data_IF_685147574867
#
_entry.id   IF_685147574867
#
_cell.length_a   1.000
_cell.length_b   1.000
_cell.length_c   1.000
_cell.angle_alpha   90.00
_cell.angle_beta   90.00
_cell.angle_gamma   90.00
#
_symmetry.space_group_name_H-M   'P 1'
#
loop_
_entity.id
_entity.type
_entity.pdbx_description
1 polymer ?
#
# COMPACT_ATOMS: atom_id res chain seq x y z
N UNK A 1 25.25 -16.94 8.85
CA UNK A 1 25.53 -16.03 7.46
C UNK A 1 25.27 -16.42 5.87
N UNK A 2 23.95 -15.81 5.93
CA UNK A 2 23.59 -15.84 4.30
C UNK A 2 22.97 -15.05 3.33
N UNK A 3 23.30 -13.63 3.97
CA UNK A 3 22.98 -12.59 2.93
C UNK A 3 24.26 -11.95 2.15
N UNK A 4 24.11 -12.67 0.98
CA UNK A 4 24.97 -12.89 -0.24
C UNK A 4 23.89 -12.17 -1.11
N UNK A 5 23.42 -10.65 -1.14
CA UNK A 5 22.83 -10.29 -2.04
C UNK A 5 23.57 -10.52 -3.52
N UNK A 6 22.68 -11.50 -4.56
CA UNK A 6 23.34 -11.76 -5.91
C UNK A 6 22.76 -10.37 -6.34
N UNK A 7 22.91 -9.45 -6.53
CA UNK A 7 23.28 -8.49 -7.55
C UNK A 7 23.72 -8.86 -8.89
N UNK A 8 23.41 -9.14 -9.84
CA UNK A 8 24.31 -9.32 -11.06
C UNK A 8 23.77 -8.40 -11.81
N UNK A 9 24.47 -7.24 -11.92
CA UNK A 9 24.24 -5.95 -12.54
C UNK A 9 24.17 -6.27 -14.03
N UNK A 10 23.74 -5.96 -15.09
CA UNK A 10 24.04 -6.14 -16.47
C UNK A 10 24.00 -4.39 -17.05
N UNK A 11 25.22 -4.30 -17.26
CA UNK A 11 25.73 -3.29 -17.30
C UNK A 11 24.78 -1.76 -18.27
N UNK A 12 23.87 -1.93 -18.42
CA UNK A 12 22.65 -0.72 -18.91
C UNK A 12 21.84 -0.95 -18.93
N UNK A 13 21.07 0.18 -18.53
CA UNK A 13 19.20 0.36 -18.23
C UNK A 13 18.78 -0.08 -19.45
N UNK A 14 17.48 -0.69 -19.28
CA UNK A 14 16.81 -0.81 -20.32
C UNK A 14 15.91 0.11 -20.74
N UNK A 15 15.96 0.80 -22.36
CA UNK A 15 15.32 1.94 -22.42
C UNK A 15 13.97 1.43 -23.56
N UNK A 16 12.99 1.67 -23.50
CA UNK A 16 11.59 1.28 -24.10
C UNK A 16 11.07 2.65 -25.07
N UNK A 17 11.28 2.78 -25.99
CA UNK A 17 10.59 3.57 -26.67
C UNK A 17 9.63 3.68 -26.84
N UNK A 18 8.54 4.43 -26.77
CA UNK A 18 7.01 5.02 -26.74
C UNK A 18 6.82 4.63 -27.78
N UNK A 19 6.26 3.34 -27.70
CA UNK A 19 4.94 3.04 -28.50
C UNK A 19 3.83 2.37 -28.12
N UNK A 20 2.48 2.36 -28.19
CA UNK A 20 1.24 1.67 -27.41
C UNK A 20 1.63 0.04 -27.36
N UNK A 21 2.02 -0.92 -26.42
CA UNK A 21 2.44 -2.20 -26.31
C UNK A 21 2.52 -2.87 -24.88
N UNK A 22 2.10 -4.41 -25.41
CA UNK A 22 2.48 -5.02 -24.18
C UNK A 22 3.55 -5.75 -24.44
N UNK A 23 4.28 -6.17 -23.33
CA UNK A 23 5.61 -6.46 -22.93
C UNK A 23 5.65 -7.65 -22.03
N UNK A 24 5.92 -9.00 -22.63
CA UNK A 24 5.51 -10.67 -22.65
C UNK A 24 7.16 -10.95 -22.21
N UNK A 25 7.65 -11.07 -20.75
CA UNK A 25 8.55 -11.65 -19.99
C UNK A 25 8.67 -13.38 -19.88
N UNK A 26 9.23 -14.10 -20.96
CA UNK A 26 9.25 -15.56 -20.77
C UNK A 26 10.56 -15.49 -20.05
N UNK A 27 10.41 -16.54 -18.49
CA UNK A 27 11.72 -17.01 -18.01
C UNK A 27 11.89 -18.54 -18.47
N UNK A 28 13.41 -19.08 -18.95
CA UNK A 28 13.63 -19.82 -19.43
C UNK A 28 14.29 -20.74 -18.75
N UNK A 29 13.93 -21.82 -17.90
CA UNK A 29 15.09 -22.61 -16.95
C UNK A 29 15.47 -23.86 -17.95
N UNK A 30 16.32 -23.93 -18.34
CA UNK A 30 17.19 -24.92 -19.17
C UNK A 30 18.43 -25.25 -19.42
N UNK A 31 18.94 -26.26 -19.08
CA UNK A 31 20.00 -26.96 -19.29
C UNK A 31 19.96 -27.18 -20.58
N UNK A 32 20.85 -27.55 -21.43
CA UNK A 32 20.91 -28.05 -23.37
C UNK A 32 20.78 -29.04 -23.32
N UNK A 33 19.16 -28.93 -23.30
CA UNK A 33 18.93 -31.12 -24.03
C UNK A 33 17.27 -30.38 -22.90
N UNK A 34 16.27 -29.49 -22.09
CA UNK A 34 15.73 -30.39 -21.75
C UNK A 34 14.16 -29.45 -22.90
N UNK A 35 13.02 -30.20 -23.06
CA UNK A 35 12.31 -29.62 -23.69
C UNK A 35 11.22 -28.20 -23.19
N UNK A 36 11.37 -28.07 -24.56
CA UNK A 36 10.67 -26.40 -24.32
C UNK A 36 9.16 -26.00 -23.67
N UNK A 37 8.80 -27.01 -23.12
CA UNK A 37 7.35 -27.44 -22.63
C UNK A 37 6.72 -27.53 -21.25
N UNK A 38 8.09 -26.97 -20.51
CA UNK A 38 7.94 -27.07 -19.34
C UNK A 38 8.12 -26.14 -18.45
N UNK A 39 8.30 -24.81 -18.59
CA UNK A 39 8.83 -23.61 -18.04
C UNK A 39 7.84 -22.01 -18.54
N UNK A 40 6.90 -21.83 -18.57
CA UNK A 40 6.52 -21.09 -19.89
C UNK A 40 5.42 -19.99 -18.17
N UNK A 41 6.36 -19.51 -17.40
CA UNK A 41 5.58 -18.47 -16.29
C UNK A 41 5.04 -16.84 -17.24
N UNK A 42 4.20 -17.27 -17.79
CA UNK A 42 3.72 -15.97 -18.61
C UNK A 42 3.40 -14.73 -17.95
N UNK A 43 4.17 -13.59 -18.37
CA UNK A 43 4.39 -12.08 -16.84
C UNK A 43 3.26 -11.15 -17.76
N UNK A 44 2.14 -10.61 -17.05
CA UNK A 44 1.76 -9.27 -17.74
C UNK A 44 1.75 -8.26 -16.84
N UNK A 45 2.84 -7.32 -17.60
CA UNK A 45 3.34 -5.91 -16.89
C UNK A 45 2.46 -5.71 -17.03
N UNK A 46 2.24 -4.35 -16.13
CA UNK A 46 1.46 -3.14 -15.80
C UNK A 46 2.23 -2.01 -16.58
N UNK A 47 1.99 -0.92 -17.40
CA UNK A 47 2.45 -0.16 -17.97
C UNK A 47 2.40 1.18 -17.06
N UNK A 48 3.89 1.85 -16.72
CA UNK A 48 4.13 2.91 -15.96
C UNK A 48 4.39 4.11 -17.10
N UNK A 49 3.95 4.63 -17.25
CA UNK A 49 4.49 5.48 -18.58
C UNK A 49 4.94 7.27 -17.46
N UNK A 50 6.17 7.54 -17.26
CA UNK A 50 6.64 9.07 -16.72
C UNK A 50 7.17 9.29 -18.08
N UNK A 51 7.45 11.28 -17.71
CA UNK A 51 8.49 11.97 -18.76
C UNK A 51 9.78 11.65 -19.53
N UNK A 52 10.20 10.24 -18.51
CA UNK A 52 11.27 9.86 -18.90
C UNK A 52 12.03 8.89 -19.54
N UNK A 53 10.36 8.31 -20.01
CA UNK A 53 10.09 6.83 -20.58
C UNK A 53 9.68 6.02 -20.18
N UNK A 54 9.21 4.75 -20.75
CA UNK A 54 8.77 3.52 -20.37
C UNK A 54 9.34 2.46 -19.62
N UNK A 55 9.26 2.53 -17.81
CA UNK A 55 9.16 1.41 -17.28
C UNK A 55 8.68 -0.01 -17.21
N UNK A 56 8.65 -1.10 -17.97
CA UNK A 56 7.76 -2.34 -17.28
C UNK A 56 8.22 -2.73 -15.94
N UNK A 57 7.55 -2.62 -15.14
CA UNK A 57 7.53 -3.42 -14.07
C UNK A 57 6.89 -4.65 -14.36
N UNK A 58 7.47 -5.86 -13.64
CA UNK A 58 7.80 -7.04 -13.98
C UNK A 58 7.14 -7.16 -11.81
N UNK A 59 5.99 -7.67 -11.85
CA UNK A 59 5.25 -7.53 -10.36
C UNK A 59 6.07 -9.27 -10.00
N UNK A 60 5.87 -10.24 -10.66
CA UNK A 60 6.67 -11.75 -10.22
C UNK A 60 7.00 -12.47 -11.56
N UNK A 61 8.46 -13.13 -10.86
CA UNK A 61 9.25 -13.76 -12.12
C UNK A 61 9.10 -15.31 -11.19
N UNK A 62 7.32 -16.31 -11.13
CA UNK A 62 7.67 -17.22 -10.81
C UNK A 62 9.02 -18.24 -11.73
N UNK A 63 9.90 -18.78 -11.15
CA UNK A 63 10.65 -19.64 -11.45
C UNK A 63 12.26 -19.11 -12.17
N UNK A 64 11.88 -17.44 -12.63
CA UNK A 64 13.48 -16.86 -12.94
C UNK A 64 14.34 -17.08 -12.01
N UNK A 65 14.10 -16.81 -10.86
CA UNK A 65 15.53 -16.73 -10.07
C UNK A 65 16.22 -17.83 -10.10
N UNK A 66 15.51 -19.27 -9.37
CA UNK A 66 16.61 -20.28 -9.96
C UNK A 66 16.76 -21.09 -11.34
N UNK A 67 15.96 -20.24 -12.50
CA UNK A 67 16.60 -20.57 -13.68
C UNK A 67 17.71 -19.79 -14.25
N UNK A 68 17.77 -18.22 -13.55
CA UNK A 68 19.04 -17.89 -13.35
C UNK A 68 20.38 -18.34 -12.19
N UNK A 69 19.27 -19.03 -11.47
CA UNK A 69 20.74 -19.78 -10.34
C UNK A 69 21.24 -20.59 -10.91
N UNK A 70 20.58 -21.45 -12.15
CA UNK A 70 20.84 -22.32 -12.67
C UNK A 70 21.77 -22.53 -13.97
N UNK A 71 21.95 -21.11 -14.07
CA UNK A 71 22.40 -20.53 -14.98
C UNK A 71 21.77 -20.81 -16.74
N UNK A 72 20.75 -20.13 -16.59
CA UNK A 72 19.44 -20.56 -17.10
C UNK A 72 19.69 -18.86 -17.47
N UNK A 73 18.00 -18.65 -18.92
CA UNK A 73 18.32 -16.99 -19.40
C UNK A 73 16.75 -16.86 -19.43
N UNK A 74 16.93 -15.55 -19.62
CA UNK A 74 15.58 -14.81 -19.34
C UNK A 74 15.57 -14.59 -20.86
N UNK A 75 14.16 -14.88 -21.68
CA UNK A 75 13.63 -14.20 -23.24
C UNK A 75 12.97 -13.12 -22.78
N UNK A 76 13.39 -12.25 -23.92
CA UNK A 76 12.07 -10.92 -23.95
C UNK A 76 11.27 -10.78 -24.95
N UNK A 77 10.06 -10.98 -24.81
CA UNK A 77 9.57 -10.52 -26.56
C UNK A 77 8.55 -9.14 -26.67
N UNK A 78 8.36 -8.64 -27.51
CA UNK A 78 7.61 -7.41 -27.05
C UNK A 78 6.56 -7.57 -28.90
N UNK A 79 5.36 -7.10 -28.29
CA UNK A 79 3.93 -7.19 -28.88
C UNK A 79 4.05 -5.25 -29.31
N UNK A 80 3.77 -4.81 -30.64
CA UNK A 80 3.81 -3.46 -31.01
C UNK A 80 4.86 -2.29 -30.23
N UNK A 81 6.06 -2.97 -29.99
CA UNK A 81 6.57 -2.05 -29.01
C UNK A 81 8.17 -2.83 -29.66
N UNK A 82 9.08 -2.32 -29.18
CA UNK A 82 10.89 -2.74 -29.82
C UNK A 82 11.78 -2.38 -28.51
N UNK A 83 12.26 -3.39 -28.44
CA UNK A 83 13.27 -3.75 -27.17
C UNK A 83 14.66 -3.49 -27.51
N UNK A 84 15.10 -2.66 -26.65
CA UNK A 84 16.51 -2.23 -27.08
C UNK A 84 17.67 -3.83 -26.59
N UNK A 85 18.68 -3.46 -26.95
CA UNK A 85 19.09 -4.77 -27.17
C UNK A 85 19.65 -5.06 -26.05
N UNK A 86 19.93 -4.42 -24.99
CA UNK A 86 20.81 -4.11 -23.62
C UNK A 86 19.28 -3.39 -22.51
N UNK A 87 19.88 -4.07 -20.96
CA UNK A 87 18.76 -3.68 -20.29
C UNK A 87 19.61 -3.95 -19.03
N UNK A 88 18.97 -3.87 -18.03
CA UNK A 88 19.45 -3.90 -16.30
C UNK A 88 18.36 -4.75 -16.00
N UNK A 89 18.50 -5.96 -15.41
CA UNK A 89 17.50 -6.22 -14.61
C UNK A 89 18.35 -6.51 -13.19
N UNK A 90 16.75 -6.01 -12.56
CA UNK A 90 17.04 -5.66 -10.69
C UNK A 90 15.99 -6.38 -10.32
N UNK A 91 16.86 -7.36 -9.43
CA UNK A 91 15.98 -9.00 -8.80
C UNK A 91 16.30 -8.68 -7.64
N UNK A 92 15.59 -8.21 -6.16
CA UNK A 92 15.15 -8.33 -5.08
C UNK A 92 14.59 -9.58 -4.51
N UNK A 93 15.17 -9.67 -3.51
CA UNK A 93 14.56 -10.88 -2.32
C UNK A 93 13.48 -10.63 -2.12
N UNK A 94 12.36 -11.32 -1.95
CA UNK A 94 11.02 -11.25 -1.59
C UNK A 94 11.48 -11.56 0.15
N UNK A 95 10.82 -10.55 0.73
CA UNK A 95 10.74 -10.93 2.56
C UNK A 95 9.74 -11.54 2.94
N UNK A 96 9.67 -12.91 3.06
CA UNK A 96 9.02 -13.30 3.81
C UNK A 96 8.12 -12.61 5.10
N UNK A 97 7.31 -12.24 4.81
CA UNK A 97 6.28 -11.54 5.81
C UNK A 97 5.52 -12.33 6.52
N UNK A 98 5.48 -13.97 6.56
CA UNK A 98 4.00 -14.70 6.65
C UNK A 98 4.49 -14.74 8.50
N UNK A 99 5.34 -15.03 8.76
CA UNK A 99 6.05 -15.16 10.36
C UNK A 99 6.15 -13.63 11.33
N UNK A 100 5.59 -12.45 10.16
CA UNK A 100 6.48 -11.17 10.79
C UNK A 100 5.10 -10.83 11.29
N UNK A 101 5.08 -9.55 12.38
CA UNK A 101 4.29 -8.71 12.64
C UNK A 101 4.32 -7.45 11.81
N UNK A 102 2.94 -7.63 11.25
CA UNK A 102 2.96 -6.56 10.12
C UNK A 102 1.85 -5.70 10.47
N UNK A 103 2.49 -4.14 10.31
CA UNK A 103 1.42 -3.13 10.80
C UNK A 103 1.36 -2.56 9.74
N UNK A 104 0.11 -2.03 8.77
CA UNK A 104 -0.16 -1.11 7.90
C UNK A 104 -1.16 0.05 8.23
N UNK A 105 -0.28 1.22 7.89
CA UNK A 105 -0.47 2.49 8.54
C UNK A 105 -1.57 3.21 6.83
N UNK A 106 -2.49 2.84 7.19
CA UNK A 106 -3.44 3.37 5.83
C UNK A 106 -4.16 4.76 5.61
N UNK A 107 -3.42 6.06 5.04
CA UNK A 107 -4.33 6.94 5.42
C UNK A 107 -5.71 7.10 5.02
N UNK A 108 -6.58 6.39 4.15
CA UNK A 108 -8.41 6.23 4.71
C UNK A 108 -8.99 4.85 4.62
N UNK A 109 -9.72 4.51 4.89
CA UNK A 109 -10.68 3.06 4.61
C UNK A 109 -9.92 2.95 3.27
N UNK A 110 -9.82 2.01 2.91
CA UNK A 110 -9.59 1.06 1.89
C UNK A 110 -8.36 1.09 0.98
N UNK A 111 -7.43 2.07 1.58
CA UNK A 111 -5.96 2.34 1.56
C UNK A 111 -5.14 0.75 1.75
N UNK A 112 -5.54 0.01 3.13
CA UNK A 112 -4.78 -1.26 3.38
C UNK A 112 -5.16 -2.23 2.22
N UNK A 113 -6.63 -2.63 1.76
CA UNK A 113 -6.87 -3.23 0.94
C UNK A 113 -6.61 -3.04 -0.40
N UNK A 114 -6.52 -1.92 -0.76
CA UNK A 114 -5.81 -1.81 -1.98
C UNK A 114 -4.21 -2.06 -2.11
N UNK A 115 -3.67 -1.98 -1.73
CA UNK A 115 -2.34 -1.78 -1.61
C UNK A 115 -1.66 -2.68 -0.71
N UNK A 116 -1.96 -3.58 0.46
CA UNK A 116 -1.64 -4.17 1.17
C UNK A 116 -2.49 -5.91 1.67
N UNK A 117 -3.54 -5.56 1.08
CA UNK A 117 -4.20 -7.05 1.25
C UNK A 117 -3.60 -8.53 1.00
N UNK A 118 -3.46 -8.16 -0.09
CA UNK A 118 -2.26 -9.89 -0.44
C UNK A 118 -1.38 -9.52 0.38
N UNK A 119 -0.93 -8.93 1.07
CA UNK A 119 0.29 -9.14 2.22
C UNK A 119 -0.59 -9.35 3.81
N UNK A 120 -1.39 -8.62 4.30
CA UNK A 120 -1.58 -8.70 5.58
C UNK A 120 -2.49 -9.84 5.83
N UNK A 121 -3.26 -10.32 4.53
CA UNK A 121 -4.24 -11.76 4.89
C UNK A 121 -3.48 -13.16 4.77
N UNK A 122 -2.05 -12.77 4.76
CA UNK A 122 -1.13 -13.77 4.87
C UNK A 122 -0.23 -14.21 6.44
N UNK A 123 -0.21 -12.82 6.89
CA UNK A 123 0.88 -12.97 7.52
C UNK A 123 0.18 -13.23 9.17
N UNK A 124 0.94 -13.78 10.31
CA UNK A 124 0.43 -14.59 11.00
C UNK A 124 0.30 -13.14 12.10
N UNK A 125 0.41 -12.03 12.28
CA UNK A 125 0.34 -10.84 13.23
C UNK A 125 -0.13 -9.96 12.54
N UNK A 126 -1.03 -9.54 11.83
CA UNK A 126 -1.27 -8.32 10.69
C UNK A 126 -2.31 -7.03 11.75
N UNK A 127 -1.72 -6.21 11.54
CA UNK A 127 -2.52 -4.65 12.39
C UNK A 127 -2.94 -3.67 11.44
N UNK A 128 -3.90 -2.87 11.26
CA UNK A 128 -4.62 -2.00 10.42
C UNK A 128 -4.75 -1.20 10.86
N UNK A 129 -3.99 0.50 10.90
CA UNK A 129 -4.10 1.56 11.57
C UNK A 129 -4.88 2.47 10.07
N UNK A 130 -5.92 3.10 10.51
CA UNK A 130 -6.34 3.76 9.63
C UNK A 130 -6.74 5.34 9.40
N UNK A 131 -5.50 5.82 9.35
CA UNK A 131 -5.91 7.73 10.15
C UNK A 131 -6.58 8.64 10.01
N UNK A 132 -7.54 8.72 8.97
CA UNK A 132 -8.23 9.73 8.62
C UNK A 132 -9.73 8.83 8.02
N UNK A 133 -10.84 9.62 8.67
CA UNK A 133 -12.08 9.13 8.76
C UNK A 133 -12.67 9.03 7.14
N UNK A 134 -11.83 9.59 5.91
CA UNK A 134 -12.15 9.63 4.57
C UNK A 134 -13.83 10.75 4.28
N UNK A 135 -14.11 11.36 5.36
CA UNK A 135 -15.14 12.82 4.95
C UNK A 135 -15.37 13.26 3.74
N UNK A 136 -13.83 13.60 3.08
CA UNK A 136 -14.01 14.56 1.68
C UNK A 136 -14.91 13.90 0.85
N UNK A 137 -15.05 14.57 -0.51
CA UNK A 137 -15.33 14.37 -1.72
C UNK A 137 -16.83 13.72 -1.56
N UNK A 138 -18.01 14.21 -0.79
CA UNK A 138 -19.25 14.10 0.06
C UNK A 138 -20.22 14.44 -0.90
N UNK A 139 -20.03 15.12 -2.26
CA UNK A 139 -21.37 15.64 -3.15
C UNK A 139 -22.74 14.72 -3.43
N UNK A 140 -21.37 13.49 -4.09
CA UNK A 140 -22.51 12.74 -4.31
C UNK A 140 -23.68 11.82 -3.33
N UNK A 141 -23.08 11.86 -2.32
CA UNK A 141 -23.27 11.37 -1.02
C UNK A 141 -24.74 12.55 -0.77
N UNK A 142 -24.50 13.79 -0.69
CA UNK A 142 -25.77 14.82 -0.54
C UNK A 142 -26.47 15.14 -1.31
N UNK A 143 -26.47 14.94 -2.83
CA UNK A 143 -27.24 14.89 -4.06
C UNK A 143 -27.99 13.70 -4.06
N UNK A 144 -27.25 12.57 -3.79
CA UNK A 144 -28.55 11.42 -3.64
C UNK A 144 -29.23 10.99 -2.40
N UNK A 145 -28.86 11.80 -1.19
CA UNK A 145 -30.08 11.75 -0.08
C UNK A 145 -30.62 13.37 0.44
N UNK A 146 -30.48 13.98 -0.43
CA UNK A 146 -30.65 15.51 -0.63
C UNK A 146 -30.77 16.09 0.58
N UNK A 147 -29.51 15.97 1.03
CA UNK A 147 -29.10 16.29 2.54
C UNK A 147 -27.64 17.11 2.42
N UNK A 148 -27.83 18.59 3.54
CA UNK A 148 -26.30 19.71 3.54
C UNK A 148 -25.32 19.02 3.09
N UNK A 149 -24.17 19.39 2.50
CA UNK A 149 -22.93 18.94 2.37
C UNK A 149 -22.28 18.34 3.64
N UNK A 150 -22.11 19.24 4.51
CA UNK A 150 -21.47 19.09 5.75
C UNK A 150 -22.28 17.56 6.63
N UNK A 151 -23.81 17.82 6.35
CA UNK A 151 -24.12 16.22 6.53
C UNK A 151 -23.70 15.40 6.05
N UNK A 152 -23.74 14.76 4.88
CA UNK A 152 -23.42 14.16 4.09
C UNK A 152 -21.98 13.61 4.04
N UNK A 153 -21.25 14.73 4.33
CA UNK A 153 -19.41 14.62 4.67
C UNK A 153 -19.65 13.70 6.34
N UNK A 154 -20.44 14.29 7.46
CA UNK A 154 -19.83 13.85 8.39
C UNK A 154 -20.54 11.96 8.09
N UNK A 155 -21.91 11.91 7.59
CA UNK A 155 -22.42 10.56 7.15
C UNK A 155 -21.26 9.93 6.40
N UNK A 156 -20.32 10.59 5.49
CA UNK A 156 -19.56 9.26 4.89
C UNK A 156 -18.33 9.14 5.44
N UNK A 157 -17.96 10.15 6.29
CA UNK A 157 -17.30 9.83 7.82
C UNK A 157 -17.28 8.50 8.69
N UNK A 158 -18.53 8.63 8.96
CA UNK A 158 -18.62 7.54 10.18
C UNK A 158 -18.72 5.90 9.20
N UNK A 159 -19.62 6.05 7.97
CA UNK A 159 -19.62 4.93 7.25
C UNK A 159 -18.17 4.60 6.76
N UNK A 160 -17.05 5.44 6.37
CA UNK A 160 -15.97 5.02 6.07
C UNK A 160 -14.77 4.32 7.48
N UNK A 161 -15.26 5.28 8.59
CA UNK A 161 -14.97 4.26 10.09
C UNK A 161 -15.21 3.55 10.38
N UNK A 162 -16.17 2.83 9.99
CA UNK A 162 -16.87 1.75 10.27
C UNK A 162 -16.05 0.53 8.69
N UNK A 163 -15.93 0.89 7.87
CA UNK A 163 -15.32 0.00 6.64
C UNK A 163 -13.66 -0.20 7.46
N UNK A 164 -12.86 0.72 8.09
CA UNK A 164 -11.92 0.91 8.10
C UNK A 164 -11.66 0.13 8.99
N UNK A 165 -12.54 -0.51 10.30
CA UNK A 165 -12.61 -1.31 11.36
C UNK A 165 -13.15 -3.07 10.58
N UNK A 166 -13.81 -2.53 9.55
CA UNK A 166 -14.60 -4.15 9.84
C UNK A 166 -14.21 -4.91 8.71
N UNK A 167 -14.09 -4.11 7.18
CA UNK A 167 -13.23 -5.05 6.14
C UNK A 167 -11.83 -5.39 6.51
N UNK A 168 -10.88 -5.21 6.93
CA UNK A 168 -9.35 -5.68 7.23
C UNK A 168 -9.59 -7.09 7.88
N UNK A 169 -10.80 -7.30 8.76
CA UNK A 169 -11.63 -8.68 9.25
C UNK A 169 -11.59 -9.80 7.96
N UNK A 170 -11.85 -9.17 7.25
CA UNK A 170 -12.06 -10.30 6.05
C UNK A 170 -10.68 -10.71 5.30
N UNK A 171 -9.37 -9.81 5.96
CA UNK A 171 -8.24 -10.27 5.48
C UNK A 171 -7.20 -11.38 6.54
N UNK A 172 -8.43 -11.57 8.10
CA UNK A 172 -7.92 -12.34 9.23
C UNK A 172 -7.55 -11.40 10.09
N UNK A 173 -7.69 -9.83 10.10
CA UNK A 173 -7.08 -9.23 10.84
C UNK A 173 -7.89 -9.33 12.15
N UNK A 174 -7.50 -9.53 13.33
CA UNK A 174 -8.17 -9.21 14.53
C UNK A 174 -9.05 -8.21 14.91
N UNK A 175 -10.05 -7.97 15.75
CA UNK A 175 -10.73 -6.94 15.78
C UNK A 175 -10.24 -6.03 16.47
N UNK A 176 -9.31 -6.31 17.60
CA UNK A 176 -8.15 -5.40 18.45
C UNK A 176 -7.10 -4.72 17.30
N UNK A 177 -7.09 -5.62 16.16
CA UNK A 177 -6.30 -4.96 15.37
C UNK A 177 -6.56 -4.05 14.07
N UNK A 178 -7.75 -3.71 14.47
CA UNK A 178 -8.00 -3.04 13.04
C UNK A 178 -8.25 -1.86 14.09
N UNK A 179 -7.86 -0.53 13.53
CA UNK A 179 -8.13 0.95 13.95
C UNK A 179 -8.65 1.51 13.50
N UNK A 180 -9.63 2.26 13.89
CA UNK A 180 -9.66 3.95 13.26
C UNK A 180 -8.99 5.15 13.78
N UNK A 181 -8.16 6.02 13.56
CA UNK A 181 -7.59 7.32 14.88
C UNK A 181 -8.66 8.31 14.20
N UNK A 182 -9.63 8.50 13.41
CA UNK A 182 -10.73 9.68 13.63
C UNK A 182 -10.32 10.98 13.05
N UNK A 183 -8.90 11.17 12.41
CA UNK A 183 -8.17 12.03 11.99
C UNK A 183 -9.00 12.63 10.50
N UNK A 184 -8.79 13.71 10.57
CA UNK A 184 -10.13 14.86 9.28
C UNK A 184 -8.60 14.25 7.96
N UNK A 185 -9.63 14.85 6.79
CA UNK A 185 -9.00 14.43 5.21
C UNK A 185 -8.32 15.87 5.31
N UNK A 186 -6.91 15.74 4.41
CA UNK A 186 -6.51 16.99 3.92
C UNK A 186 -5.98 17.75 5.00
N UNK A 187 -6.06 17.02 6.74
CA UNK A 187 -5.53 18.15 7.58
C UNK A 187 -4.23 17.58 8.25
N UNK A 188 -3.89 16.92 7.74
CA UNK A 188 -2.17 16.24 8.81
C UNK A 188 -1.53 17.33 8.25
N UNK A 189 -1.26 17.98 6.75
CA UNK A 189 -0.60 19.02 6.77
C UNK A 189 -0.12 20.01 7.55
N UNK A 190 -1.32 20.57 7.66
CA UNK A 190 -1.61 21.57 8.83
C UNK A 190 -1.58 21.55 10.19
N UNK A 191 -1.71 19.92 10.71
CA UNK A 191 -1.47 19.43 11.61
C UNK A 191 -0.45 19.62 12.13
N UNK A 192 0.60 19.16 11.21
CA UNK A 192 2.14 19.35 11.61
C UNK A 192 2.70 20.51 11.72
N UNK A 193 2.15 21.46 10.69
CA UNK A 193 2.53 22.94 10.93
C UNK A 193 2.66 23.33 12.30
N UNK A 194 1.54 23.02 12.74
CA UNK A 194 0.98 23.99 14.31
C UNK A 194 0.42 22.61 14.55
N UNK A 195 1.90 21.68 15.14
CA UNK A 195 1.48 20.53 16.22
C UNK A 195 0.65 20.64 17.82
N UNK A 196 0.07 21.66 18.31
CA UNK A 196 -0.65 21.97 19.27
C UNK A 196 -2.33 22.31 18.75
N UNK A 197 -1.99 22.80 17.79
CA UNK A 197 -3.71 23.23 17.28
C UNK A 197 -4.50 22.04 16.64
N UNK A 198 -5.63 22.35 17.11
CA UNK A 198 -6.94 21.11 16.56
C UNK A 198 -7.02 21.91 15.36
N UNK A 199 -7.28 21.20 13.91
CA UNK A 199 -7.41 20.96 13.07
C UNK A 199 -8.90 20.03 12.88
N UNK A 200 -10.04 21.03 12.35
CA UNK A 200 -11.78 20.54 12.32
C UNK A 200 -11.27 20.26 10.88
N UNK A 201 -12.20 19.18 10.30
CA UNK A 201 -12.79 18.77 9.16
C UNK A 201 -13.14 20.27 8.57
N UNK A 202 -12.40 20.11 7.48
CA UNK A 202 -12.34 21.47 6.56
C UNK A 202 -14.38 20.96 5.90
N UNK A 203 -14.55 19.83 5.63
CA UNK A 203 -15.67 19.11 4.57
C UNK A 203 -17.23 18.98 6.03
N UNK A 204 -16.85 18.74 6.66
CA UNK A 204 -18.36 18.46 8.19
C UNK A 204 -17.94 19.45 9.16
N UNK A 205 -16.99 20.22 9.44
CA UNK A 205 -16.76 21.28 10.74
C UNK A 205 -16.58 20.49 11.80
N UNK A 206 -16.62 18.96 11.86
CA UNK A 206 -16.75 18.39 13.28
C UNK A 206 -14.72 18.35 13.81
N UNK A 207 -15.17 18.56 14.69
CA UNK A 207 -13.32 18.92 15.65
C UNK A 207 -13.24 17.84 16.73
N UNK A 208 -13.92 16.85 16.83
CA UNK A 208 -13.84 15.54 17.70
C UNK A 208 -13.45 14.17 17.31
N UNK A 209 -12.50 13.86 17.19
CA UNK A 209 -11.89 12.61 17.29
C UNK A 209 -12.61 11.34 17.16
N UNK A 210 -13.10 11.38 18.63
CA UNK A 210 -13.30 9.93 19.12
C UNK A 210 -15.31 9.47 18.61
N UNK A 211 -15.88 10.05 17.81
CA UNK A 211 -16.56 9.40 16.94
C UNK A 211 -16.68 8.48 16.26
N UNK A 212 -15.78 8.58 15.49
CA UNK A 212 -14.54 7.70 14.39
C UNK A 212 -14.42 6.69 15.43
N UNK A 213 -13.89 6.58 16.43
CA UNK A 213 -13.40 5.61 16.98
C UNK A 213 -14.40 4.74 18.18
N UNK A 214 -15.64 4.96 18.32
CA UNK A 214 -16.78 4.05 18.64
C UNK A 214 -16.09 2.35 18.47
N UNK A 215 -15.93 2.20 17.20
CA UNK A 215 -15.58 0.65 17.24
C UNK A 215 -14.45 -0.24 17.48
N UNK A 216 -13.61 0.98 17.83
CA UNK A 216 -11.95 0.82 18.23
C UNK A 216 -11.80 -0.33 19.42
N UNK A 217 -11.50 -0.83 19.80
CA UNK A 217 -11.35 -1.79 21.43
C UNK A 217 -10.25 -1.27 21.94
N UNK A 218 -9.25 -0.63 21.35
CA UNK A 218 -8.30 0.39 22.27
C UNK A 218 -8.41 1.79 22.39
N UNK A 219 -8.09 1.49 23.58
CA UNK A 219 -8.28 3.08 24.28
C UNK A 219 -7.11 3.98 23.78
N UNK A 220 -7.21 5.16 23.15
CA UNK A 220 -5.37 5.81 22.41
C UNK A 220 -5.71 7.18 23.48
N UNK A 221 -3.97 7.54 23.24
CA UNK A 221 -4.40 9.20 24.36
C UNK A 221 -5.17 10.33 23.68
N UNK A 222 -5.19 10.18 21.81
CA UNK A 222 -6.13 10.82 21.73
C UNK A 222 -7.48 11.07 22.20
N UNK A 223 -7.93 9.99 22.54
CA UNK A 223 -9.29 10.01 23.47
C UNK A 223 -9.88 11.32 24.63
N UNK A 224 -8.53 11.19 25.68
CA UNK A 224 -8.43 12.35 26.48
C UNK A 224 -9.66 13.06 26.02
N UNK A 225 -9.28 14.39 25.19
CA UNK A 225 -9.47 15.39 25.18
C UNK A 225 -10.23 15.16 23.27
N UNK A 226 -9.94 14.42 23.00
CA UNK A 226 -11.07 14.15 21.46
C UNK A 226 -9.84 15.21 20.05
N UNK A 227 -9.36 16.23 20.76
CA UNK A 227 -8.74 16.85 19.64
C UNK A 227 -7.62 16.29 18.43
N UNK A 228 -8.02 16.68 17.32
CA UNK A 228 -7.28 16.51 15.85
C UNK A 228 -5.74 17.35 16.42
N UNK A 229 -4.76 16.95 16.69
CA UNK A 229 -3.74 17.67 16.84
C UNK A 229 -2.58 16.46 16.63
N UNK A 230 -1.99 17.35 15.95
CA UNK A 230 -0.39 16.61 15.51
C UNK A 230 -0.04 15.69 16.99
N UNK A 231 0.14 16.43 17.72
CA UNK A 231 1.09 15.53 19.05
C UNK A 231 -0.36 14.54 19.77
N UNK A 232 -1.68 14.53 19.58
CA UNK A 232 -2.41 13.45 19.87
C UNK A 232 -2.23 12.42 18.34
N UNK A 233 -1.86 12.57 17.53
CA UNK A 233 -1.55 11.88 16.20
C UNK A 233 -0.13 10.98 16.55
N UNK A 234 0.86 11.63 17.28
CA UNK A 234 2.20 11.00 17.32
C UNK A 234 1.76 10.42 18.45
N UNK A 235 1.55 10.72 19.68
CA UNK A 235 1.19 10.03 20.57
C UNK A 235 0.29 8.80 20.37
N UNK A 236 -0.66 8.69 19.73
CA UNK A 236 -1.99 7.25 19.40
C UNK A 236 -0.38 6.29 18.62
N UNK A 237 -0.54 6.87 17.48
CA UNK A 237 0.76 5.92 16.99
C UNK A 237 2.12 5.56 17.67
N UNK A 238 2.70 5.91 18.55
CA UNK A 238 3.25 5.32 19.58
C UNK A 238 2.57 4.82 20.47
N UNK A 239 1.82 4.69 21.25
CA UNK A 239 0.57 3.64 21.64
C UNK A 239 0.74 2.72 21.05
N UNK A 240 0.34 2.70 19.70
CA UNK A 240 0.01 1.67 19.11
C UNK A 240 1.60 0.81 18.62
N UNK A 241 2.59 1.45 18.51
CA UNK A 241 3.85 0.69 18.18
C UNK A 241 4.43 0.60 19.14
N UNK A 242 4.32 0.81 20.58
CA UNK A 242 4.97 0.41 21.36
C UNK A 242 4.18 -0.91 21.91
N UNK A 243 2.58 -1.17 21.83
CA UNK A 243 1.99 -1.82 22.36
C UNK A 243 2.65 -3.23 21.28
N UNK A 244 1.94 -3.21 19.93
CA UNK A 244 1.86 -3.77 18.86
C UNK A 244 3.74 -4.57 18.71
N UNK A 245 4.64 -3.68 18.80
CA UNK A 245 6.01 -3.69 18.28
C UNK A 245 6.16 -4.71 16.82
N UNK A 246 5.26 -3.96 15.64
CA UNK A 246 5.91 -4.50 14.63
C UNK A 246 7.23 -5.19 14.00
N UNK A 247 7.12 -5.67 13.32
CA UNK A 247 8.59 -6.23 12.51
C UNK A 247 8.79 -5.02 11.14
N UNK A 248 7.79 -5.09 10.98
CA UNK A 248 7.26 -4.13 9.70
C UNK A 248 6.20 -3.40 10.00
N UNK A 249 6.73 -2.31 8.83
CA UNK A 249 5.42 -0.95 8.65
C UNK A 249 5.51 -1.01 7.20
N UNK A 250 3.99 -0.72 6.89
CA UNK A 250 3.69 -0.60 5.25
C UNK A 250 2.75 0.31 5.62
N UNK A 251 3.30 1.51 4.57
CA UNK A 251 2.38 2.89 4.99
C UNK A 251 2.97 3.55 2.92
N UNK A 252 1.88 4.41 2.88
CA UNK A 252 2.03 5.25 1.58
C UNK A 252 3.49 5.61 1.07
N UNK A 253 4.07 5.54 -0.21
CA UNK A 253 4.95 6.00 -0.58
C UNK A 253 5.43 7.38 -0.47
N UNK A 254 6.49 7.56 0.47
CA UNK A 254 6.61 9.08 0.98
C UNK A 254 7.50 10.10 -0.48
N UNK A 255 6.81 9.89 -1.28
CA UNK A 255 7.42 10.93 -2.81
C UNK A 255 6.06 12.20 -2.37
N UNK A 256 6.71 12.75 -2.28
CA UNK A 256 6.13 13.89 -1.99
C UNK A 256 6.35 14.63 -3.58
N UNK A 257 4.80 14.81 -3.78
CA UNK A 257 4.19 15.80 -4.88
C UNK A 257 4.73 17.11 -4.74
#
# INVERSE_FOLDING_TARGET
DKSRLLSRTFQEPLRVRKILGLVEIEGYAGSRGANRQEAVDSLVGRRVADDEGLAVVVRKLVGAREALAQGGGLSFSARHCQLEKHGRLTAFDWPDFAQRRVMVLAPHADDAELAAFGLYSRCADPFVVTLTQGEAEAEAVAASLDIPLPDAARLKGRLRSWDSVAIPRWGNVPAEQCLQLGYFCMQLAAMRVAPQDAQPSKYSGDGDIRPARQWNALRLPGDIDGKPTWENLIADLMAIMNDFRPDVIVTPHLSLD
#
